data_IF_406624487997
#
_entry.id   IF_406624487997
#
_cell.length_a   1.000
_cell.length_b   1.000
_cell.length_c   1.000
_cell.angle_alpha   90.00
_cell.angle_beta   90.00
_cell.angle_gamma   90.00
#
_symmetry.space_group_name_H-M   'P 1'
#
loop_
_entity.id
_entity.type
_entity.pdbx_description
1 polymer ?
#
# COMPACT_ATOMS: atom_id res chain seq x y z
N UNK A 1 14.64 8.25 24.61
CA UNK A 1 14.30 7.86 23.73
C UNK A 1 15.16 6.97 22.89
N UNK A 2 16.25 6.08 22.86
CA UNK A 2 17.46 6.00 21.92
C UNK A 2 16.48 6.06 20.74
N UNK A 3 17.35 7.00 19.98
CA UNK A 3 17.34 6.95 18.11
C UNK A 3 17.90 5.38 17.77
N UNK A 4 16.55 4.85 17.76
CA UNK A 4 16.78 3.84 16.93
C UNK A 4 17.04 4.03 15.26
N UNK A 5 17.78 3.39 14.70
CA UNK A 5 17.97 3.77 13.20
C UNK A 5 16.38 2.87 12.44
N UNK A 6 15.96 3.82 11.93
CA UNK A 6 14.65 3.33 10.68
C UNK A 6 16.27 3.23 9.28
N UNK A 7 15.76 2.36 8.91
CA UNK A 7 16.33 1.85 7.43
C UNK A 7 15.63 1.14 6.48
N UNK A 8 15.26 1.59 5.19
CA UNK A 8 13.99 1.13 4.14
C UNK A 8 15.22 0.38 2.89
N UNK A 9 15.04 -0.73 2.61
CA UNK A 9 15.55 -1.43 1.59
C UNK A 9 15.17 -1.69 0.82
N UNK A 10 15.36 -0.35 -0.62
CA UNK A 10 13.98 -0.49 -1.51
C UNK A 10 14.95 -0.98 -2.59
N UNK A 11 15.94 -0.72 -3.37
CA UNK A 11 16.60 -1.29 -4.23
C UNK A 11 17.32 -2.42 -3.60
N UNK A 12 17.94 -3.63 -4.03
CA UNK A 12 18.97 -4.34 -3.78
C UNK A 12 18.63 -5.21 -4.98
N UNK A 13 20.15 -5.29 -5.43
CA UNK A 13 19.93 -7.09 -6.38
C UNK A 13 19.39 -8.45 -5.52
N UNK A 14 18.48 -9.20 -6.41
CA UNK A 14 17.81 -10.12 -6.09
C UNK A 14 18.81 -11.08 -5.29
N UNK A 15 18.71 -11.39 -3.89
CA UNK A 15 19.15 -12.61 -3.19
C UNK A 15 20.19 -11.54 -2.61
N UNK A 16 20.59 -10.22 -2.32
CA UNK A 16 22.11 -9.89 -1.51
C UNK A 16 21.46 -10.23 -0.11
N UNK A 17 22.71 -10.31 0.47
CA UNK A 17 22.67 -10.99 1.82
C UNK A 17 22.06 -10.45 3.18
N UNK A 18 21.79 -9.16 2.55
CA UNK A 18 21.04 -7.77 3.35
C UNK A 18 19.50 -8.31 3.24
N UNK A 19 19.00 -8.25 2.06
CA UNK A 19 18.04 -8.60 1.89
C UNK A 19 17.52 -10.34 2.13
N UNK A 20 18.47 -11.22 2.31
CA UNK A 20 17.78 -12.76 2.63
C UNK A 20 17.74 -13.19 4.30
N UNK A 21 19.01 -11.53 4.95
CA UNK A 21 18.78 -11.99 6.07
C UNK A 21 17.37 -10.77 6.90
N UNK A 22 16.81 -10.02 6.30
CA UNK A 22 15.41 -9.55 6.52
C UNK A 22 13.83 -9.98 6.46
N UNK A 23 14.27 -10.88 5.02
CA UNK A 23 12.92 -11.43 4.23
C UNK A 23 13.27 -12.62 3.94
N UNK A 24 13.91 -13.71 4.81
CA UNK A 24 14.34 -15.21 4.21
C UNK A 24 13.03 -15.86 3.24
N UNK A 25 11.67 -15.48 3.70
CA UNK A 25 10.76 -16.14 2.85
C UNK A 25 10.35 -15.44 1.51
N UNK A 26 10.07 -14.27 1.44
CA UNK A 26 10.03 -13.46 0.25
C UNK A 26 10.69 -13.24 -0.52
N UNK A 27 11.39 -12.69 -0.31
CA UNK A 27 13.06 -12.39 -0.54
C UNK A 27 12.53 -11.10 -1.46
N UNK A 28 11.82 -10.28 -1.49
CA UNK A 28 10.93 -9.01 -2.02
C UNK A 28 11.58 -7.69 -1.08
N UNK A 29 11.59 -7.10 -1.82
CA UNK A 29 11.43 -5.25 -1.66
C UNK A 29 10.09 -4.71 -1.58
N UNK A 30 9.72 -3.67 -0.89
CA UNK A 30 10.70 -2.60 0.28
C UNK A 30 10.43 -3.67 1.37
N UNK A 31 11.67 -3.66 2.28
CA UNK A 31 11.79 -4.52 3.90
C UNK A 31 12.23 -2.86 4.47
N UNK A 32 11.36 -2.36 6.05
CA UNK A 32 11.69 -1.41 6.81
C UNK A 32 11.92 -2.02 7.65
N UNK A 33 13.64 -1.72 8.32
CA UNK A 33 14.42 -2.11 9.57
C UNK A 33 13.51 -1.04 10.49
N UNK A 34 13.56 -1.22 11.86
CA UNK A 34 13.42 -0.26 12.79
C UNK A 34 14.19 -0.95 13.88
N UNK A 35 15.58 -0.73 14.64
CA UNK A 35 16.11 -1.46 15.85
C UNK A 35 16.12 -3.20 14.84
N UNK A 36 16.21 -3.44 15.86
CA UNK A 36 16.10 -5.70 15.23
C UNK A 36 15.23 -5.60 14.51
N UNK A 37 13.81 -5.14 14.98
CA UNK A 37 12.52 -5.38 13.92
C UNK A 37 12.74 -5.33 12.30
N UNK A 38 12.37 -6.33 11.69
CA UNK A 38 12.43 -6.07 9.81
C UNK A 38 10.70 -6.04 9.53
N UNK A 39 10.12 -5.06 9.30
CA UNK A 39 8.86 -5.50 8.33
C UNK A 39 9.07 -4.76 7.15
N UNK A 40 8.33 -6.61 6.53
CA UNK A 40 7.98 -6.80 4.74
C UNK A 40 6.69 -6.26 4.50
N UNK A 41 6.48 -6.17 3.20
CA UNK A 41 4.99 -5.87 2.36
C UNK A 41 5.22 -4.29 2.45
N UNK A 42 4.79 -3.67 1.44
CA UNK A 42 4.42 -2.18 1.33
C UNK A 42 3.19 -1.60 2.37
N UNK A 43 2.31 -2.34 2.47
CA UNK A 43 0.97 -2.05 3.24
C UNK A 43 1.24 -2.23 4.67
N UNK A 44 2.04 -3.00 5.17
CA UNK A 44 1.98 -3.60 6.07
C UNK A 44 3.38 -2.51 7.19
N UNK A 45 4.11 -1.78 5.97
CA UNK A 45 5.16 -1.06 5.85
C UNK A 45 4.82 0.26 6.80
N UNK A 46 3.45 0.60 5.41
CA UNK A 46 2.41 1.75 6.02
C UNK A 46 2.22 1.82 7.52
N UNK A 47 0.96 0.60 7.66
CA UNK A 47 0.29 0.36 8.88
C UNK A 47 1.42 0.53 9.88
N UNK A 48 2.74 0.05 10.25
CA UNK A 48 4.03 -0.30 10.97
C UNK A 48 4.64 1.22 11.34
N UNK A 49 4.28 2.02 9.94
CA UNK A 49 4.49 3.48 10.37
C UNK A 49 3.99 4.29 11.01
N UNK A 50 2.57 4.31 10.85
CA UNK A 50 1.07 4.93 11.61
C UNK A 50 1.36 4.55 13.12
N UNK A 51 1.54 3.49 13.49
CA UNK A 51 1.75 2.55 14.65
C UNK A 51 3.22 3.35 15.55
N UNK A 52 4.30 3.44 14.87
CA UNK A 52 5.26 3.25 15.24
C UNK A 52 5.75 4.74 15.53
N UNK A 53 5.35 5.98 15.10
CA UNK A 53 5.86 7.17 15.03
C UNK A 53 4.33 8.19 15.29
N UNK A 54 4.77 9.27 15.72
CA UNK A 54 3.61 10.44 16.32
C UNK A 54 3.06 10.90 15.06
N UNK A 55 2.09 11.15 14.72
CA UNK A 55 1.71 11.91 13.44
C UNK A 55 0.01 11.13 12.96
N UNK A 56 -0.41 12.60 11.81
CA UNK A 56 -1.35 12.23 10.86
C UNK A 56 -1.00 10.84 10.37
N UNK A 57 -2.38 10.06 9.85
CA UNK A 57 -1.96 8.18 8.93
C UNK A 57 -0.73 9.08 7.43
N UNK A 58 0.29 8.04 7.51
CA UNK A 58 1.26 8.61 6.29
C UNK A 58 0.81 8.69 4.99
N UNK A 59 0.27 7.70 4.28
CA UNK A 59 -1.00 8.41 3.25
C UNK A 59 -1.50 9.59 3.08
N UNK A 60 -2.43 9.59 4.43
CA UNK A 60 -3.35 10.92 4.00
C UNK A 60 -1.89 12.46 4.67
N UNK A 61 -1.23 12.42 5.18
CA UNK A 61 -0.32 13.25 4.90
C UNK A 61 0.60 13.40 4.37
N UNK A 62 0.52 12.67 3.19
CA UNK A 62 1.27 13.11 1.77
C UNK A 62 0.70 13.35 0.93
N UNK A 63 -1.05 13.23 1.29
CA UNK A 63 -2.19 13.87 0.00
C UNK A 63 -2.41 15.23 0.74
N UNK A 64 -2.31 15.84 1.85
CA UNK A 64 -3.09 16.59 2.68
C UNK A 64 -2.54 18.21 1.67
N UNK A 65 -3.73 18.75 1.43
CA UNK A 65 -3.78 19.74 0.73
C UNK A 65 -3.16 19.93 -0.79
N UNK A 66 -2.99 18.42 -0.98
CA UNK A 66 -2.50 18.12 -2.96
C UNK A 66 -3.89 17.68 -3.34
N UNK A 67 -3.36 17.42 -5.33
CA UNK A 67 -4.89 16.82 -5.53
C UNK A 67 -4.26 15.30 -6.29
N UNK A 68 -2.71 15.29 -6.26
CA UNK A 68 -1.56 14.10 -6.42
C UNK A 68 -0.67 13.95 -5.47
N UNK A 69 -0.44 12.96 -5.41
CA UNK A 69 0.95 13.05 -4.79
C UNK A 69 2.44 13.53 -5.52
N UNK A 70 2.23 13.69 -6.56
CA UNK A 70 2.68 14.74 -7.44
C UNK A 70 2.67 16.31 -7.73
N UNK A 71 1.73 16.90 -6.70
CA UNK A 71 1.28 17.82 -6.56
C UNK A 71 -0.16 18.09 -7.27
N UNK A 72 -0.19 19.19 -7.87
CA UNK A 72 -1.16 18.91 -9.06
C UNK A 72 -1.07 18.74 -10.19
N UNK A 73 0.13 17.72 -10.75
CA UNK A 73 -0.01 16.78 -11.77
C UNK A 73 -0.07 15.47 -11.08
N UNK A 74 -0.07 14.39 -11.57
CA UNK A 74 -0.04 13.23 -12.08
C UNK A 74 1.75 13.26 -11.83
N UNK A 75 2.07 12.20 -11.00
CA UNK A 75 3.36 11.82 -10.48
C UNK A 75 3.66 10.25 -10.96
N UNK A 76 5.28 10.48 -10.41
CA UNK A 76 5.86 9.08 -10.42
C UNK A 76 4.58 7.73 -9.69
N UNK A 77 4.91 8.84 -8.19
CA UNK A 77 4.06 7.81 -6.77
C UNK A 77 2.88 7.63 -7.34
N UNK A 78 1.53 8.41 -7.68
CA UNK A 78 0.22 8.03 -8.01
C UNK A 78 -0.14 7.25 -9.28
N UNK A 79 1.08 6.83 -10.01
CA UNK A 79 1.08 5.58 -10.96
C UNK A 79 1.67 4.62 -10.31
N UNK A 80 2.51 4.88 -9.40
CA UNK A 80 2.93 3.43 -8.79
C UNK A 80 2.09 2.75 -7.45
N UNK A 81 1.12 3.83 -7.43
CA UNK A 81 -0.12 3.84 -6.23
C UNK A 81 -1.02 3.14 -7.23
N UNK A 82 -1.10 3.07 -8.49
CA UNK A 82 -2.36 2.87 -9.01
C UNK A 82 -3.28 1.66 -9.00
N UNK A 83 -2.32 0.88 -8.29
CA UNK A 83 -3.67 -0.46 -7.70
C UNK A 83 -4.49 -0.48 -6.42
N UNK A 84 -3.55 0.69 -5.32
CA UNK A 84 -4.67 1.30 -4.30
C UNK A 84 -5.84 1.97 -4.72
N UNK A 85 -5.73 2.95 -5.51
CA UNK A 85 -6.55 3.78 -6.02
C UNK A 85 -7.87 2.99 -7.22
N UNK A 86 -7.61 1.72 -7.70
CA UNK A 86 -8.35 1.20 -8.81
C UNK A 86 -8.65 0.02 -8.25
N UNK A 87 -8.37 -1.46 -7.03
CA UNK A 87 -8.23 -2.12 -6.87
C UNK A 87 -9.28 -2.28 -5.31
N UNK A 88 -8.71 -1.29 -4.36
CA UNK A 88 -9.40 -1.38 -2.55
C UNK A 88 -10.20 -2.01 -2.84
N UNK A 89 -11.39 -0.72 -3.23
CA UNK A 89 -12.53 -0.43 -3.66
C UNK A 89 -13.58 -2.00 -3.85
N UNK A 90 -12.68 -2.74 -5.29
CA UNK A 90 -13.12 -3.72 -5.61
C UNK A 90 -13.17 -5.17 -4.81
N UNK A 91 -11.95 -5.02 -3.84
CA UNK A 91 -11.17 -6.11 -2.98
C UNK A 91 -12.26 -5.40 -1.95
N UNK A 92 -12.63 -4.77 -1.36
CA UNK A 92 -13.53 -4.83 -0.20
C UNK A 92 -14.80 -5.13 -0.53
N UNK A 93 -15.30 -4.76 -1.71
CA UNK A 93 -16.58 -5.54 -2.59
C UNK A 93 -16.67 -6.84 -2.23
N UNK A 94 -15.37 -7.42 -3.21
CA UNK A 94 -16.03 -9.04 -3.16
C UNK A 94 -15.14 -9.75 -1.96
N UNK A 95 -14.49 -9.07 -1.28
CA UNK A 95 -13.89 -10.23 -0.14
C UNK A 95 -15.40 -9.75 1.67
N UNK A 96 -15.89 -8.35 1.32
CA UNK A 96 -16.83 -8.10 2.31
C UNK A 96 -15.19 -7.29 3.40
N UNK A 97 -14.28 -7.66 3.32
CA UNK A 97 -13.02 -7.06 4.34
C UNK A 97 -13.04 -5.28 4.07
N UNK A 98 -12.63 -4.87 4.92
CA UNK A 98 -12.48 -3.13 5.08
C UNK A 98 -11.32 -3.30 5.00
N UNK A 99 -10.66 -2.93 4.01
CA UNK A 99 -9.12 -2.54 3.67
C UNK A 99 -8.87 -1.19 4.25
N UNK A 100 -9.18 -0.04 3.95
CA UNK A 100 -9.22 1.32 4.14
C UNK A 100 -10.04 2.19 4.95
N UNK A 101 -9.71 2.50 6.41
CA UNK A 101 -10.70 3.43 6.85
C UNK A 101 -10.79 4.73 6.25
N UNK A 102 -12.44 4.98 5.45
CA UNK A 102 -12.53 5.64 4.71
C UNK A 102 -12.56 6.91 5.16
N UNK A 103 -13.19 6.98 6.71
CA UNK A 103 -13.41 8.08 7.36
C UNK A 103 -11.98 8.80 8.07
N UNK A 104 -11.00 8.31 8.41
CA UNK A 104 -9.59 8.22 8.86
C UNK A 104 -8.07 8.87 7.46
N UNK A 105 -8.81 8.24 6.32
CA UNK A 105 -8.07 8.44 5.06
C UNK A 105 -8.97 9.37 3.95
N UNK A 106 -9.38 10.78 4.42
CA UNK A 106 -10.02 11.12 3.28
C UNK A 106 -9.83 12.12 2.21
N UNK A 107 -8.27 12.37 2.42
CA UNK A 107 -7.29 12.74 1.75
C UNK A 107 -7.03 11.48 0.40
N UNK A 108 -6.98 10.60 1.29
CA UNK A 108 -6.66 9.40 -0.35
C UNK A 108 -7.66 9.35 -0.78
N UNK A 109 -9.27 9.05 -0.02
CA UNK A 109 -10.24 8.83 -1.07
C UNK A 109 -10.00 9.63 -2.01
N UNK A 110 -10.44 10.95 -1.70
CA UNK A 110 -10.14 11.93 -2.61
C UNK A 110 -9.63 11.81 -4.16
N UNK A 111 -8.00 11.56 -3.22
CA UNK A 111 -6.73 11.39 -4.55
C UNK A 111 -7.38 10.12 -5.53
N UNK A 112 -7.59 8.88 -4.95
CA UNK A 112 -7.88 7.29 -5.67
C UNK A 112 -9.44 7.91 -6.19
N UNK A 113 -10.23 8.84 -5.97
CA UNK A 113 -11.88 8.95 -7.07
C UNK A 113 -10.72 10.00 -7.90
N UNK A 114 -9.76 11.22 -8.13
CA UNK A 114 -9.60 11.67 -8.88
C UNK A 114 -8.77 11.13 -9.90
N UNK A 115 -7.58 10.44 -9.48
CA UNK A 115 -6.95 8.85 -10.23
C UNK A 115 -7.62 8.38 -10.99
N UNK A 116 -8.49 7.72 -10.38
CA UNK A 116 -9.54 6.59 -11.70
C UNK A 116 -10.45 7.33 -12.57
N UNK A 117 -10.53 8.58 -12.00
CA UNK A 117 -11.44 9.95 -13.22
C UNK A 117 -10.50 10.55 -14.22
N UNK A 118 -9.34 10.25 -13.97
CA UNK A 118 -8.71 11.48 -14.91
C UNK A 118 -8.56 10.97 -15.96
N UNK A 119 -8.79 11.93 -17.10
CA UNK A 119 -8.95 11.96 -19.03
C UNK A 119 -7.79 10.91 -19.12
N UNK A 120 -6.59 11.00 -18.91
CA UNK A 120 -5.62 10.16 -19.36
C UNK A 120 -5.58 8.57 -19.04
N UNK A 121 -5.72 8.82 -17.05
CA UNK A 121 -5.13 7.58 -16.45
C UNK A 121 -6.60 6.43 -17.14
N UNK A 122 -8.16 6.85 -16.68
CA UNK A 122 -8.81 5.82 -17.14
C UNK A 122 -9.24 5.17 -18.38
N UNK A 123 -8.28 5.86 -19.04
CA UNK A 123 -8.20 5.37 -20.51
C UNK A 123 -6.92 3.74 -20.86
N UNK A 124 -6.41 3.69 -19.53
CA UNK A 124 -5.02 2.64 -18.95
C UNK A 124 -6.13 1.61 -18.15
N UNK A 125 -6.86 2.11 -17.66
CA UNK A 125 -7.59 1.32 -16.66
C UNK A 125 -8.78 0.25 -17.02
N UNK A 126 -8.13 -0.97 -16.57
CA UNK A 126 -9.25 -2.39 -16.80
C UNK A 126 -10.58 -1.32 -16.30
N UNK A 127 -11.66 -2.61 -16.85
CA UNK A 127 -13.09 -2.17 -16.52
C UNK A 127 -13.27 -2.68 -14.88
N UNK A 128 -14.31 -1.81 -14.44
CA UNK A 128 -14.49 -2.75 -13.02
C UNK A 128 -15.14 -4.50 -12.92
N UNK A 129 -15.69 -4.27 -14.01
CA UNK A 129 -16.38 -5.96 -14.34
C UNK A 129 -14.97 -6.70 -14.16
N UNK A 130 -13.62 -6.68 -14.87
CA UNK A 130 -13.10 -7.39 -15.14
C UNK A 130 -12.45 -7.25 -14.33
N UNK A 131 -12.26 -6.37 -13.31
CA UNK A 131 -11.28 -6.54 -12.09
C UNK A 131 -12.16 -7.35 -10.79
N UNK A 132 -13.59 -6.71 -10.93
CA UNK A 132 -14.71 -8.13 -9.84
C UNK A 132 -14.78 -9.60 -10.08
N UNK A 133 -14.91 -9.82 -12.02
CA UNK A 133 -14.44 -10.62 -11.95
C UNK A 133 -12.92 -11.41 -11.46
N UNK A 134 -12.17 -11.05 -11.75
CA UNK A 134 -10.09 -11.30 -11.95
C UNK A 134 -10.20 -11.72 -9.92
N UNK A 135 -10.84 -10.67 -9.17
CA UNK A 135 -10.64 -11.01 -7.78
C UNK A 135 -11.61 -11.61 -7.02
N UNK A 136 -12.67 -11.55 -7.72
CA UNK A 136 -13.43 -12.65 -7.28
C UNK A 136 -13.30 -14.36 -7.58
N UNK A 137 -12.42 -14.53 -8.50
CA UNK A 137 -12.25 -15.75 -8.74
C UNK A 137 -10.84 -16.50 -8.27
N UNK A 138 -10.42 -15.77 -7.44
CA UNK A 138 -9.18 -15.64 -6.49
C UNK A 138 -9.65 -15.27 -4.87
N UNK A 139 -10.44 -14.93 -4.57
CA UNK A 139 -11.10 -14.08 -3.51
C UNK A 139 -10.35 -14.87 -2.49
N UNK A 140 -10.74 -16.49 -2.18
CA UNK A 140 -10.34 -17.61 -0.92
C UNK A 140 -8.60 -17.17 -1.23
N UNK A 141 -7.66 -16.92 -2.16
CA UNK A 141 -6.11 -16.51 -1.77
C UNK A 141 -5.87 -14.65 -1.40
N UNK A 142 -6.50 -14.37 -1.62
CA UNK A 142 -6.48 -12.94 -1.07
C UNK A 142 -7.15 -12.96 0.29
N UNK A 143 -7.99 -13.22 0.94
CA UNK A 143 -8.74 -13.84 2.40
C UNK A 143 -7.72 -14.22 2.91
N UNK A 144 -6.98 -15.49 2.30
CA UNK A 144 -5.74 -16.09 2.79
C UNK A 144 -4.64 -15.57 3.15
N UNK A 145 -4.34 -14.37 2.62
CA UNK A 145 -3.14 -13.21 2.82
C UNK A 145 -3.28 -12.31 3.83
N UNK A 146 -4.58 -11.79 4.09
CA UNK A 146 -5.73 -10.72 4.51
C UNK A 146 -5.23 -11.30 6.05
N UNK A 147 -5.49 -12.59 6.40
CA UNK A 147 -5.70 -13.15 7.56
C UNK A 147 -4.35 -13.64 8.02
N UNK A 148 -3.38 -13.67 7.22
CA UNK A 148 -1.83 -14.22 7.61
C UNK A 148 -1.22 -13.18 8.36
N UNK A 149 -1.67 -12.09 7.55
CA UNK A 149 -1.00 -10.58 8.32
C UNK A 149 -1.63 -9.89 9.30
N UNK A 150 -3.02 -10.20 9.76
CA UNK A 150 -3.94 -10.03 10.86
C UNK A 150 -3.20 -10.60 12.19
N UNK A 151 -2.48 -12.70 11.94
CA UNK A 151 -2.21 -13.40 13.04
C UNK A 151 -0.86 -13.30 13.75
N UNK A 152 -0.21 -11.98 12.72
CA UNK A 152 1.30 -11.34 13.21
C UNK A 152 0.94 -9.90 14.57
N UNK A 153 -0.01 -9.72 14.43
CA UNK A 153 -0.43 -8.42 15.49
C UNK A 153 -0.53 -9.54 17.41
#
# INVERSE_FOLDING_TARGET
>A
MSSETVRLIGASPARSPLLLTHNPVHKLVPVLRHGDRSVTESLVIVEYVDEAFDGPPLLEAQLEGRKFFGGDAIGFLDIAACGLAHWIGVIEEVSGATLVNHEELPAFCKWANGYVNDETVKQCLRSRDDLVAYFSARKEMYMARARATTLHK
#
